data_IF_621546627415
#
_entry.id   IF_621546627415
#
_cell.length_a   1.000
_cell.length_b   1.000
_cell.length_c   1.000
_cell.angle_alpha   90.00
_cell.angle_beta   90.00
_cell.angle_gamma   90.00
#
_symmetry.space_group_name_H-M   'P 1'
#
loop_
_entity.id
_entity.type
_entity.pdbx_description
1 polymer ?
#
# COMPACT_ATOMS: atom_id res chain seq x y z
N UNK A 1 10.71 23.20 -13.25
CA UNK A 1 11.96 22.30 -13.26
C UNK A 1 12.34 23.42 -12.28
N UNK A 2 11.51 22.13 -11.14
CA UNK A 2 12.13 22.18 -9.38
C UNK A 2 13.32 21.27 -9.48
N UNK A 3 13.94 22.13 -8.48
CA UNK A 3 14.70 20.62 -8.28
C UNK A 3 14.45 20.12 -7.07
N UNK A 4 14.84 18.62 -7.30
CA UNK A 4 14.84 17.75 -6.84
C UNK A 4 16.22 17.55 -5.63
N UNK A 5 16.17 18.12 -4.88
CA UNK A 5 16.97 18.34 -3.67
C UNK A 5 16.89 17.44 -2.39
N UNK A 6 16.84 15.65 -3.11
CA UNK A 6 17.14 14.75 -1.84
C UNK A 6 18.83 15.00 -1.26
N UNK A 7 18.37 15.82 -0.23
CA UNK A 7 19.52 15.87 0.84
C UNK A 7 18.87 16.72 2.01
N UNK A 8 18.00 16.33 2.48
CA UNK A 8 18.00 16.71 3.76
C UNK A 8 18.56 15.05 4.64
N UNK A 9 19.07 15.59 5.70
CA UNK A 9 19.51 15.23 7.05
C UNK A 9 18.86 15.41 7.93
N UNK A 10 17.46 14.48 8.07
CA UNK A 10 16.51 14.53 8.80
C UNK A 10 17.32 13.97 10.04
N UNK A 11 17.79 14.36 10.82
CA UNK A 11 17.84 14.31 12.50
C UNK A 11 16.52 13.90 12.92
N UNK A 12 15.75 12.79 12.57
CA UNK A 12 14.17 12.24 12.81
C UNK A 12 14.58 11.56 14.06
N UNK A 13 13.96 11.03 14.80
CA UNK A 13 13.73 9.40 16.01
C UNK A 13 13.84 8.71 14.82
N UNK A 14 15.31 7.65 14.74
CA UNK A 14 14.83 6.74 14.31
C UNK A 14 14.29 5.53 14.57
N UNK A 15 13.58 5.06 13.45
CA UNK A 15 12.73 3.80 13.83
C UNK A 15 12.92 3.07 14.83
N UNK A 16 12.42 2.61 15.51
CA UNK A 16 13.24 1.59 16.80
C UNK A 16 13.36 0.02 15.90
N UNK A 17 14.72 0.17 16.27
CA UNK A 17 15.29 -1.40 16.19
C UNK A 17 15.34 -3.04 17.16
N UNK A 18 14.65 -3.67 16.33
CA UNK A 18 14.43 -5.22 17.09
C UNK A 18 15.50 -5.90 17.21
N UNK A 19 15.94 -6.85 17.68
CA UNK A 19 16.71 -8.42 17.46
C UNK A 19 15.82 -9.11 16.41
N UNK A 20 16.00 -9.93 15.87
CA UNK A 20 15.76 -11.08 15.20
C UNK A 20 14.83 -12.08 16.40
N UNK A 21 15.80 -12.38 17.27
CA UNK A 21 14.81 -12.61 18.69
C UNK A 21 13.30 -11.73 18.93
N UNK A 22 13.07 -10.70 18.73
CA UNK A 22 11.79 -9.80 19.10
C UNK A 22 11.50 -10.13 17.97
N UNK A 23 11.78 -9.82 16.87
CA UNK A 23 10.99 -10.33 15.91
C UNK A 23 9.99 -11.31 15.55
N UNK A 24 10.44 -12.51 16.18
CA UNK A 24 10.01 -13.69 16.14
C UNK A 24 8.59 -13.78 17.63
N UNK A 25 9.44 -12.91 18.79
CA UNK A 25 8.16 -12.90 19.95
C UNK A 25 7.29 -12.08 19.47
N UNK A 26 7.20 -10.89 18.37
CA UNK A 26 6.41 -10.22 17.48
C UNK A 26 5.62 -11.05 17.35
N UNK A 27 5.98 -11.85 16.11
CA UNK A 27 5.26 -12.67 15.45
C UNK A 27 4.29 -13.67 16.22
N UNK A 28 5.11 -14.83 16.98
CA UNK A 28 3.90 -15.24 18.41
C UNK A 28 3.04 -14.32 18.79
N UNK A 29 3.49 -12.95 19.05
CA UNK A 29 2.22 -12.13 19.68
C UNK A 29 1.01 -11.51 18.48
N UNK A 30 1.60 -11.67 17.75
CA UNK A 30 0.68 -11.38 16.35
C UNK A 30 -0.33 -12.51 15.98
N UNK A 31 0.17 -13.50 15.76
CA UNK A 31 -0.74 -15.01 15.66
C UNK A 31 -1.47 -15.51 16.74
N UNK A 32 -1.13 -14.70 17.83
CA UNK A 32 -1.97 -14.84 19.15
C UNK A 32 -3.05 -14.26 18.80
N UNK A 33 -3.38 -13.01 18.60
CA UNK A 33 -4.07 -11.98 18.23
C UNK A 33 -3.91 -10.88 19.21
N UNK A 34 -2.80 -10.15 19.15
CA UNK A 34 -2.27 -9.53 19.84
C UNK A 34 -1.48 -8.02 19.00
N UNK A 35 -2.04 -7.94 17.33
CA UNK A 35 -1.48 -7.69 16.71
C UNK A 35 -1.85 -6.21 16.50
N UNK A 36 -2.62 -5.91 17.82
CA UNK A 36 -3.07 -3.94 18.12
C UNK A 36 -2.35 -3.32 19.21
N UNK A 37 -1.53 -4.47 19.71
CA UNK A 37 -0.42 -3.89 21.21
C UNK A 37 0.95 -3.52 19.40
N UNK A 38 1.73 -2.38 21.18
CA UNK A 38 2.85 -1.78 20.46
C UNK A 38 4.23 -2.87 20.25
N UNK A 39 5.04 -2.85 19.67
CA UNK A 39 6.03 -3.94 19.69
C UNK A 39 6.82 -4.44 21.25
N UNK A 40 6.94 -3.56 21.87
CA UNK A 40 7.47 -4.02 23.54
C UNK A 40 6.43 -4.70 23.87
N UNK A 41 4.78 -3.90 23.50
CA UNK A 41 3.89 -4.67 24.69
C UNK A 41 3.89 -6.05 24.15
N UNK A 42 3.93 -6.42 23.10
CA UNK A 42 3.87 -7.96 22.07
C UNK A 42 5.20 -8.83 23.20
N UNK A 43 5.98 -8.10 23.01
CA UNK A 43 7.72 -8.68 23.40
C UNK A 43 7.30 -8.66 25.00
N UNK A 44 7.09 -7.89 25.81
CA UNK A 44 6.75 -8.09 27.03
C UNK A 44 5.63 -9.40 27.32
N UNK A 45 4.62 -9.41 26.69
CA UNK A 45 3.86 -11.00 26.66
C UNK A 45 4.20 -11.71 26.69
N UNK A 46 4.84 -12.32 25.79
CA UNK A 46 5.46 -12.96 25.07
C UNK A 46 6.50 -13.61 26.35
N UNK A 47 7.47 -13.14 26.70
CA UNK A 47 8.61 -12.95 27.96
C UNK A 47 7.26 -13.10 29.02
N UNK A 48 6.67 -12.75 29.21
CA UNK A 48 5.69 -13.23 30.47
C UNK A 48 5.27 -14.55 30.70
N UNK A 49 5.16 -15.38 29.37
CA UNK A 49 4.02 -16.39 29.62
C UNK A 49 5.49 -17.93 29.90
N UNK A 50 5.12 -18.53 30.64
CA UNK A 50 6.13 -19.55 31.36
C UNK A 50 6.52 -20.54 30.11
N UNK A 51 4.98 -21.34 29.52
CA UNK A 51 4.63 -22.07 28.72
C UNK A 51 3.73 -21.85 27.46
N UNK A 52 4.09 -21.27 26.39
CA UNK A 52 3.71 -21.35 25.15
C UNK A 52 3.26 -21.74 24.30
N UNK A 53 3.36 -23.34 24.60
CA UNK A 53 2.72 -24.26 23.84
C UNK A 53 1.08 -24.50 24.33
N UNK A 54 1.38 -24.68 25.88
CA UNK A 54 -0.31 -24.36 26.35
C UNK A 54 -0.98 -23.37 25.77
N UNK A 55 -0.50 -22.27 24.67
CA UNK A 55 -1.11 -20.75 24.75
C UNK A 55 -1.87 -21.62 23.05
N UNK A 56 -1.02 -22.62 22.28
CA UNK A 56 -1.33 -22.66 21.05
C UNK A 56 -2.88 -23.12 20.86
N UNK A 57 -4.25 -23.48 21.37
CA UNK A 57 -5.11 -23.93 21.22
C UNK A 57 -6.08 -22.29 21.51
N UNK A 58 -5.88 -21.48 22.10
CA UNK A 58 -6.26 -20.45 22.28
C UNK A 58 -5.66 -19.27 21.31
N UNK A 59 -4.92 -19.49 20.40
CA UNK A 59 -4.14 -18.37 19.69
C UNK A 59 -5.28 -18.08 18.60
N UNK A 60 -5.71 -16.95 17.49
CA UNK A 60 -6.66 -16.69 16.43
C UNK A 60 -6.02 -17.47 15.60
N UNK A 61 -4.58 -17.80 15.64
CA UNK A 61 -4.00 -18.37 14.45
C UNK A 61 -3.25 -19.95 15.18
N UNK A 62 -3.77 -20.55 15.11
CA UNK A 62 -3.01 -22.16 16.33
C UNK A 62 -1.99 -22.23 15.40
N UNK A 63 -1.83 -22.49 13.69
CA UNK A 63 -0.74 -22.97 13.55
C UNK A 63 0.55 -22.45 13.40
N UNK A 64 0.13 -21.12 12.79
CA UNK A 64 0.82 -20.03 12.91
C UNK A 64 1.24 -19.97 14.02
N UNK A 65 0.78 -19.40 14.98
CA UNK A 65 1.36 -19.54 16.39
C UNK A 65 1.82 -20.57 16.83
N UNK A 66 2.31 -21.93 16.77
CA UNK A 66 2.72 -22.90 17.04
C UNK A 66 4.59 -23.07 16.18
N UNK A 67 3.91 -22.52 15.23
CA UNK A 67 5.35 -22.46 14.10
C UNK A 67 6.39 -21.16 14.14
N UNK A 68 5.44 -20.14 15.20
CA UNK A 68 6.63 -19.32 15.48
C UNK A 68 6.99 -19.54 17.12
N UNK A 69 6.50 -20.55 17.64
CA UNK A 69 6.94 -20.73 18.79
C UNK A 69 8.13 -21.84 18.79
N UNK A 70 7.93 -22.73 17.74
CA UNK A 70 9.25 -23.61 17.40
C UNK A 70 10.08 -22.74 16.98
N UNK A 71 9.89 -22.10 15.82
CA UNK A 71 11.13 -21.07 15.68
C UNK A 71 11.79 -19.98 16.51
N UNK A 72 11.33 -19.55 18.14
CA UNK A 72 11.64 -19.04 18.94
C UNK A 72 12.64 -19.93 19.69
N UNK A 73 12.13 -21.54 19.94
CA UNK A 73 12.63 -22.88 20.61
C UNK A 73 13.96 -23.03 19.62
N UNK A 74 13.88 -23.22 18.28
CA UNK A 74 15.26 -23.21 17.13
C UNK A 74 16.48 -22.00 17.68
N UNK A 75 15.55 -20.78 17.85
CA UNK A 75 16.56 -19.88 17.78
C UNK A 75 17.09 -19.94 19.24
N UNK A 76 16.69 -20.20 19.98
CA UNK A 76 17.35 -20.97 21.12
C UNK A 76 18.36 -21.44 21.72
N UNK A 77 18.29 -22.63 20.78
CA UNK A 77 18.85 -23.77 20.33
C UNK A 77 20.22 -23.55 19.57
N UNK A 78 19.86 -22.59 18.93
CA UNK A 78 20.94 -22.05 17.71
C UNK A 78 20.80 -23.05 16.67
N UNK A 79 19.61 -23.73 16.70
CA UNK A 79 19.29 -24.18 15.38
C UNK A 79 18.87 -23.09 13.81
N UNK A 80 19.37 -23.39 12.80
CA UNK A 80 18.66 -22.96 11.59
C UNK A 80 17.35 -22.98 11.44
N UNK A 81 16.50 -21.75 11.30
CA UNK A 81 15.13 -22.27 10.70
C UNK A 81 15.02 -21.46 9.59
N UNK A 82 13.88 -21.76 8.37
CA UNK A 82 13.19 -21.45 7.44
C UNK A 82 11.86 -20.16 7.96
N UNK A 83 11.67 -20.11 9.32
CA UNK A 83 10.54 -19.06 9.51
C UNK A 83 10.74 -17.88 9.28
N UNK A 84 9.64 -17.56 8.66
CA UNK A 84 9.59 -16.01 7.76
C UNK A 84 8.57 -15.46 9.27
N UNK A 85 8.55 -14.01 9.47
CA UNK A 85 8.12 -13.29 10.08
C UNK A 85 7.24 -12.13 9.07
N UNK A 86 5.97 -12.13 9.33
CA UNK A 86 4.93 -11.29 8.50
C UNK A 86 4.71 -10.07 9.41
N UNK A 87 4.62 -8.39 8.80
CA UNK A 87 3.72 -7.85 9.32
C UNK A 87 2.91 -7.02 8.17
N UNK A 88 2.04 -6.83 8.40
CA UNK A 88 0.38 -6.57 7.84
C UNK A 88 1.18 -4.68 7.80
N UNK A 89 0.35 -4.38 6.47
CA UNK A 89 0.52 -2.58 6.27
C UNK A 89 -0.63 -2.24 6.95
N UNK A 90 -0.84 -1.20 7.85
CA UNK A 90 -2.68 -0.62 8.80
C UNK A 90 -3.56 0.15 7.90
N UNK A 91 -4.07 -0.74 7.38
CA UNK A 91 -5.10 -0.16 6.58
C UNK A 91 -4.72 0.14 5.47
N UNK A 92 -3.73 -0.57 4.57
CA UNK A 92 -3.71 -0.48 3.37
C UNK A 92 -4.15 0.14 2.36
N UNK A 93 -5.22 0.29 2.09
CA UNK A 93 -6.13 0.99 1.31
C UNK A 93 -6.11 2.54 1.84
N UNK A 94 -6.76 2.53 3.05
CA UNK A 94 -7.09 3.46 3.97
C UNK A 94 -5.67 4.94 3.61
N UNK A 95 -4.47 3.97 3.46
CA UNK A 95 -3.40 4.65 4.23
C UNK A 95 -2.65 5.17 2.72
N UNK A 96 -2.95 4.23 2.02
CA UNK A 96 -2.66 4.83 0.51
C UNK A 96 -3.28 6.23 0.23
N UNK A 97 -4.45 5.92 0.66
CA UNK A 97 -5.27 7.48 0.03
C UNK A 97 -4.98 8.32 1.00
N UNK A 98 -4.77 8.72 2.00
CA UNK A 98 -4.04 9.64 3.03
C UNK A 98 -2.41 9.94 2.20
N UNK A 99 -1.85 9.01 2.03
CA UNK A 99 -0.55 9.18 1.21
C UNK A 99 -0.91 10.10 0.10
N UNK A 100 -1.59 9.74 -0.43
CA UNK A 100 -2.04 10.82 -2.41
C UNK A 100 -2.66 11.86 -1.64
N UNK A 101 -3.03 12.19 -0.89
CA UNK A 101 -4.18 13.23 -0.92
C UNK A 101 -2.95 13.98 0.27
N UNK A 102 -1.65 13.84 0.68
CA UNK A 102 -0.98 14.81 1.89
C UNK A 102 -1.56 15.02 2.81
N UNK A 103 -2.28 13.82 3.56
CA UNK A 103 -3.31 13.52 4.66
C UNK A 103 -2.52 13.53 6.04
N UNK A 104 -2.36 14.29 6.66
CA UNK A 104 -1.43 14.74 8.04
C UNK A 104 -2.69 13.74 9.45
N UNK A 105 -4.35 13.89 9.39
CA UNK A 105 -5.06 13.22 9.88
C UNK A 105 -5.62 11.97 9.36
N UNK A 106 -5.52 11.71 8.12
CA UNK A 106 -5.22 9.98 7.70
C UNK A 106 -4.46 9.25 8.27
N UNK A 107 -3.60 9.67 7.84
CA UNK A 107 -1.93 9.04 8.23
C UNK A 107 -1.82 8.57 9.67
N UNK A 108 -2.22 10.05 10.38
CA UNK A 108 -2.07 9.60 11.90
C UNK A 108 -3.08 8.42 12.27
N UNK A 109 -4.25 8.58 11.99
CA UNK A 109 -5.04 7.44 12.35
C UNK A 109 -4.96 6.14 11.76
N UNK A 110 -4.01 5.91 10.65
CA UNK A 110 -3.77 4.94 9.90
C UNK A 110 -2.27 4.14 10.65
N UNK A 111 -1.90 5.07 11.75
CA UNK A 111 -0.55 4.77 12.24
C UNK A 111 0.85 4.94 11.12
N UNK A 112 0.73 5.23 9.91
CA UNK A 112 1.77 5.45 9.03
C UNK A 112 2.26 6.83 9.11
N UNK A 113 1.73 7.82 10.21
CA UNK A 113 2.77 8.70 11.13
C UNK A 113 2.64 8.50 12.36
N UNK A 114 4.04 8.93 12.85
CA UNK A 114 4.20 9.10 14.52
C UNK A 114 4.14 7.17 15.09
N UNK A 115 3.98 7.40 16.57
CA UNK A 115 5.11 6.46 17.27
C UNK A 115 4.04 5.63 18.13
N UNK A 116 2.31 5.24 17.63
CA UNK A 116 1.33 4.40 18.15
C UNK A 116 1.46 3.59 16.98
N UNK A 117 0.86 2.37 17.75
CA UNK A 117 -0.11 1.21 16.80
C UNK A 117 -1.49 1.80 16.49
N UNK A 118 -2.03 2.14 15.52
CA UNK A 118 -3.09 2.77 15.24
C UNK A 118 -4.14 1.77 15.29
N UNK A 119 -5.35 1.78 15.59
CA UNK A 119 -6.73 1.05 14.69
C UNK A 119 -7.57 1.91 14.44
N UNK A 120 -7.35 2.17 12.81
CA UNK A 120 -8.54 2.78 11.97
C UNK A 120 -9.88 2.83 12.37
N UNK A 121 -10.37 1.19 12.14
CA UNK A 121 -11.92 1.13 12.85
C UNK A 121 -12.05 1.75 13.95
N UNK A 122 -10.87 1.43 15.37
CA UNK A 122 -11.90 1.75 16.25
C UNK A 122 -12.04 3.48 16.50
N UNK A 123 -10.56 3.94 15.87
CA UNK A 123 -10.62 5.60 15.73
C UNK A 123 -12.40 5.94 15.35
N UNK A 124 -12.48 5.28 14.17
CA UNK A 124 -14.00 5.97 13.69
C UNK A 124 -14.97 5.02 14.54
N UNK A 125 -14.87 4.31 15.51
CA UNK A 125 -15.76 3.40 16.15
C UNK A 125 -16.66 4.74 17.31
N UNK A 126 -14.95 4.79 17.85
CA UNK A 126 -14.83 6.31 18.97
C UNK A 126 -15.87 7.41 18.56
N UNK A 127 -15.14 8.06 17.26
CA UNK A 127 -16.08 9.16 16.41
C UNK A 127 -17.04 9.03 16.06
N UNK A 128 -17.92 7.92 16.26
CA UNK A 128 -18.72 7.78 15.50
C UNK A 128 -19.94 7.46 16.79
N UNK A 129 -19.35 6.98 17.69
CA UNK A 129 -20.76 6.90 19.00
C UNK A 129 -20.10 8.13 19.97
N UNK A 130 -19.57 8.86 19.89
CA UNK A 130 -19.38 10.38 20.35
C UNK A 130 -20.67 11.19 19.58
N UNK A 131 -20.42 11.18 18.01
CA UNK A 131 -21.81 11.98 17.68
C UNK A 131 -22.46 11.65 18.08
N UNK A 132 -22.96 9.92 18.17
CA UNK A 132 -24.04 9.46 18.60
C UNK A 132 -25.09 10.23 19.73
N UNK A 133 -23.86 10.77 20.36
CA UNK A 133 -23.81 10.88 21.91
C UNK A 133 -25.26 10.01 23.00
N UNK A 134 -25.35 8.27 22.09
CA UNK A 134 -26.28 7.56 23.01
C UNK A 134 -26.22 6.67 23.62
N UNK A 135 -27.44 5.98 23.98
CA UNK A 135 -27.38 5.03 25.26
C UNK A 135 -26.80 3.91 24.60
N UNK A 136 -27.18 3.88 23.13
CA UNK A 136 -26.43 2.84 22.54
C UNK A 136 -24.97 2.46 21.94
N UNK A 137 -24.04 2.02 21.91
CA UNK A 137 -22.96 1.41 21.57
C UNK A 137 -22.77 1.29 20.70
N UNK A 138 -22.14 1.70 18.99
CA UNK A 138 -22.13 0.74 17.95
C UNK A 138 -20.76 0.32 18.42
N UNK A 139 -21.12 -0.72 17.65
CA UNK A 139 -19.66 -2.16 17.48
C UNK A 139 -18.92 -1.52 17.02
N UNK A 140 -16.98 -1.61 17.43
CA UNK A 140 -16.53 -1.73 16.32
C UNK A 140 -16.76 -2.50 15.05
N UNK A 141 -16.95 -3.91 14.99
CA UNK A 141 -17.26 -4.76 14.15
C UNK A 141 -18.35 -4.21 13.11
N UNK A 142 -18.95 -3.71 13.24
CA UNK A 142 -19.90 -3.23 12.25
C UNK A 142 -19.04 -1.81 11.52
N UNK A 143 -18.76 -0.98 12.04
CA UNK A 143 -18.19 -0.08 11.27
C UNK A 143 -16.76 -0.32 10.97
N UNK A 144 -16.47 -1.82 11.12
CA UNK A 144 -15.05 -2.13 10.33
C UNK A 144 -16.09 -2.58 9.18
N UNK A 145 -16.85 -3.03 9.22
CA UNK A 145 -17.42 -4.06 8.18
C UNK A 145 -17.94 -2.78 6.90
N UNK A 146 -18.68 -1.61 7.08
CA UNK A 146 -19.03 -0.68 6.76
C UNK A 146 -17.33 -0.31 6.11
N UNK A 147 -16.49 0.39 6.99
CA UNK A 147 -15.49 0.93 6.79
C UNK A 147 -14.75 0.18 5.06
N UNK A 148 -14.43 -0.78 5.70
CA UNK A 148 -13.70 -1.45 4.45
C UNK A 148 -14.40 -1.71 3.17
N UNK A 149 -15.60 -1.28 2.84
CA UNK A 149 -16.30 -0.96 1.57
C UNK A 149 -16.70 0.84 1.08
N UNK A 150 -16.35 1.11 2.31
CA UNK A 150 -16.87 3.00 1.98
C UNK A 150 -15.88 3.23 0.92
N UNK A 151 -14.60 3.14 1.80
CA UNK A 151 -13.23 4.14 0.90
C UNK A 151 -13.66 3.51 -0.68
N UNK A 152 -13.77 2.32 -1.32
CA UNK A 152 -14.00 1.74 -2.29
C UNK A 152 -15.20 2.18 -3.41
N UNK A 153 -15.76 3.21 -2.29
CA UNK A 153 -17.07 4.10 -2.76
C UNK A 153 -18.24 3.23 -2.66
N UNK A 154 -18.38 2.07 -2.41
CA UNK A 154 -19.58 1.50 -1.68
C UNK A 154 -20.30 2.26 -0.42
N UNK A 155 -21.74 2.29 -0.78
CA UNK A 155 -22.91 2.57 0.44
C UNK A 155 -23.94 1.76 0.25
N UNK A 156 -23.50 0.65 0.18
CA UNK A 156 -24.46 -0.68 0.12
C UNK A 156 -24.54 -1.48 1.60
N UNK A 157 -23.21 -1.29 1.93
CA UNK A 157 -22.61 -2.24 3.32
C UNK A 157 -22.90 -0.61 4.64
N UNK A 158 -23.00 -0.10 4.71
CA UNK A 158 -22.95 1.42 5.36
C UNK A 158 -24.41 1.22 5.66
N UNK A 159 -25.57 1.35 4.73
CA UNK A 159 -27.52 1.30 4.96
C UNK A 159 -27.41 0.18 5.06
N UNK A 160 -26.84 -1.07 4.70
CA UNK A 160 -28.03 -2.38 5.91
C UNK A 160 -27.55 -2.22 6.88
N UNK A 161 -26.06 -2.03 7.17
CA UNK A 161 -25.93 -2.20 8.86
C UNK A 161 -26.23 -0.51 9.80
N UNK A 162 -26.18 0.53 9.00
CA UNK A 162 -27.40 1.66 9.88
C UNK A 162 -28.13 2.08 10.01
N UNK A 163 -28.85 1.45 8.71
CA UNK A 163 -29.97 1.76 7.66
C UNK A 163 -30.03 3.05 6.84
N UNK A 164 -31.10 3.11 6.27
CA UNK A 164 -31.16 4.30 5.45
C UNK A 164 -31.97 5.34 6.23
N UNK A 165 -31.26 6.51 5.72
CA UNK A 165 -31.90 7.97 6.80
C UNK A 165 -31.80 7.95 8.06
N UNK A 166 -31.01 7.26 8.85
CA UNK A 166 -30.65 7.19 10.44
C UNK A 166 -29.73 8.05 10.78
N UNK A 167 -29.66 8.44 12.00
CA UNK A 167 -28.70 9.33 12.58
C UNK A 167 -27.59 8.18 12.92
N UNK A 168 -27.64 7.00 13.04
CA UNK A 168 -26.44 6.32 13.03
C UNK A 168 -25.52 6.50 11.35
N UNK A 169 -26.06 6.47 10.25
CA UNK A 169 -25.74 6.19 9.18
C UNK A 169 -24.93 7.98 8.87
N UNK A 170 -25.77 8.84 9.13
CA UNK A 170 -24.96 10.42 9.22
C UNK A 170 -23.82 10.50 10.28
N UNK A 171 -23.98 9.96 11.23
CA UNK A 171 -23.10 9.95 11.97
C UNK A 171 -21.69 8.91 11.75
N UNK A 172 -22.08 7.97 11.08
CA UNK A 172 -21.16 6.80 10.17
C UNK A 172 -20.44 7.87 9.25
N UNK A 173 -20.67 8.51 8.21
CA UNK A 173 -20.25 9.39 7.02
C UNK A 173 -19.55 10.50 7.51
N UNK A 174 -20.01 11.24 9.04
CA UNK A 174 -19.33 12.15 9.56
C UNK A 174 -17.92 11.53 10.03
N UNK A 175 -18.38 10.24 11.02
CA UNK A 175 -16.92 10.08 11.54
C UNK A 175 -15.63 9.69 10.35
N UNK A 176 -16.07 8.87 9.10
CA UNK A 176 -15.15 8.81 8.04
C UNK A 176 -14.83 10.68 7.86
N UNK A 177 -15.06 11.62 7.84
CA UNK A 177 -14.52 12.85 7.39
C UNK A 177 -13.94 13.59 8.50
N UNK A 178 -13.74 13.32 9.32
CA UNK A 178 -13.63 13.33 10.89
C UNK A 178 -12.02 12.57 11.25
N UNK A 179 -12.00 11.00 10.88
CA UNK A 179 -11.09 10.40 11.17
C UNK A 179 -10.45 9.98 9.65
N UNK A 180 -10.55 10.24 8.59
CA UNK A 180 -10.19 10.87 7.79
C UNK A 180 -10.01 10.89 6.28
N UNK A 181 -10.65 12.08 6.59
CA UNK A 181 -10.77 13.81 5.64
C UNK A 181 -10.02 13.77 4.07
N UNK A 182 -8.57 12.87 4.18
CA UNK A 182 -8.10 12.76 3.43
C UNK A 182 -8.28 11.57 1.95
N UNK A 183 -8.77 10.40 2.78
CA UNK A 183 -8.78 9.09 2.21
C UNK A 183 -10.38 9.86 1.84
N UNK A 184 -11.52 10.37 2.42
CA UNK A 184 -12.78 10.72 1.89
C UNK A 184 -12.77 11.88 0.25
N UNK A 185 -11.26 12.56 0.90
CA UNK A 185 -11.33 12.99 -0.76
C UNK A 185 -10.55 12.49 -2.11
N UNK A 186 -9.52 11.78 -1.34
CA UNK A 186 -9.22 10.74 -2.93
C UNK A 186 -10.15 9.91 -3.20
N UNK A 187 -10.91 9.10 -2.38
CA UNK A 187 -12.00 8.45 -3.17
C UNK A 187 -12.70 9.25 -3.83
N UNK A 188 -13.38 10.33 -3.38
CA UNK A 188 -13.97 11.17 -4.48
C UNK A 188 -13.58 11.36 -5.73
N UNK A 189 -11.92 11.77 -5.72
CA UNK A 189 -11.62 11.89 -6.79
C UNK A 189 -11.64 10.82 -8.14
N UNK A 190 -10.94 9.08 -7.13
CA UNK A 190 -11.42 8.94 -7.89
C UNK A 190 -12.28 8.22 -8.23
N UNK A 191 -13.45 8.67 -8.08
CA UNK A 191 -15.08 7.87 -8.47
C UNK A 191 -15.31 8.69 -9.49
N UNK A 192 -15.05 10.15 -9.54
CA UNK A 192 -14.98 11.45 -10.32
C UNK A 192 -14.51 11.32 -11.54
N UNK A 193 -13.40 10.49 -11.49
CA UNK A 193 -12.61 9.85 -12.74
C UNK A 193 -12.97 9.06 -13.57
N UNK A 194 -14.08 8.43 -13.49
CA UNK A 194 -15.28 7.50 -14.29
C UNK A 194 -15.64 7.60 -15.41
N UNK A 195 -14.83 7.60 -16.33
CA UNK A 195 -15.43 7.92 -18.02
C UNK A 195 -16.56 7.35 -18.11
N UNK A 196 -17.46 7.67 -18.34
CA UNK A 196 -18.99 7.17 -18.75
C UNK A 196 -18.74 6.86 -20.22
N UNK A 197 -19.87 5.76 -19.98
CA UNK A 197 -19.61 4.83 -21.38
C UNK A 197 -17.98 4.50 -21.87
N UNK A 198 -17.48 4.64 -21.06
CA UNK A 198 -16.15 4.11 -21.93
C UNK A 198 -16.13 2.60 -21.92
N UNK A 199 -15.37 1.93 -22.70
CA UNK A 199 -15.14 0.40 -22.78
C UNK A 199 -14.23 -0.29 -21.49
N UNK A 200 -13.48 1.00 -21.07
CA UNK A 200 -12.39 0.37 -20.34
C UNK A 200 -12.04 1.28 -19.70
N UNK A 201 -11.29 1.45 -18.64
CA UNK A 201 -10.22 2.63 -17.51
C UNK A 201 -8.93 1.73 -17.53
N UNK A 202 -7.69 2.55 -17.99
CA UNK A 202 -6.27 2.18 -18.13
C UNK A 202 -5.74 3.21 -17.24
N UNK A 203 -4.33 2.83 -16.77
CA UNK A 203 -3.15 3.66 -16.34
C UNK A 203 -2.42 2.66 -16.00
N UNK A 204 -1.22 4.06 -16.10
CA UNK A 204 0.48 3.30 -15.81
C UNK A 204 1.06 3.56 -14.50
N UNK A 205 1.52 2.82 -13.92
CA UNK A 205 1.99 2.62 -12.64
C UNK A 205 3.82 3.30 -12.69
N UNK A 206 4.07 3.89 -11.82
CA UNK A 206 5.94 4.16 -11.85
C UNK A 206 7.13 3.18 -12.36
N UNK A 207 6.39 1.91 -11.98
CA UNK A 207 7.55 0.83 -12.76
C UNK A 207 7.02 0.52 -14.24
N UNK A 208 6.41 0.98 -14.39
CA UNK A 208 5.75 0.57 -16.00
C UNK A 208 4.93 -0.84 -16.18
N UNK A 209 4.22 -0.68 -15.36
CA UNK A 209 3.15 -1.67 -15.53
C UNK A 209 1.87 -0.56 -15.86
N UNK A 210 1.24 -1.81 -16.90
CA UNK A 210 0.21 -0.75 -17.29
C UNK A 210 -0.83 -1.60 -16.73
N UNK A 211 -1.53 -1.37 -16.12
CA UNK A 211 -3.09 -1.74 -16.09
C UNK A 211 -4.22 -1.05 -17.10
N UNK A 212 -5.08 -2.56 -17.46
CA UNK A 212 -6.43 -1.91 -18.37
C UNK A 212 -7.62 -2.75 -17.49
N UNK A 213 -8.58 -2.15 -16.75
CA UNK A 213 -9.69 -2.77 -16.62
C UNK A 213 -10.76 -2.41 -17.47
N UNK A 214 -11.59 -3.34 -18.67
CA UNK A 214 -12.72 -3.26 -19.15
C UNK A 214 -13.65 -3.23 -18.49
N UNK A 215 -14.83 -2.38 -18.74
CA UNK A 215 -15.95 -2.03 -18.38
C UNK A 215 -17.35 -3.26 -18.48
N UNK A 216 -17.28 -4.46 -17.79
CA UNK A 216 -18.07 -5.17 -17.80
C UNK A 216 -19.51 -5.43 -17.07
N UNK A 217 -20.47 -5.35 -17.32
CA UNK A 217 -22.37 -5.26 -17.01
C UNK A 217 -22.78 -6.51 -16.92
N UNK A 218 -23.11 -6.69 -15.93
CA UNK A 218 -24.22 -8.61 -16.20
C UNK A 218 -25.48 -7.80 -16.92
N UNK A 219 -25.48 -8.69 -18.04
CA UNK A 219 -26.56 -8.89 -18.86
C UNK A 219 -27.52 -9.94 -18.57
N UNK A 220 -28.78 -9.91 -18.74
CA UNK A 220 -29.64 -10.80 -18.89
C UNK A 220 -30.76 -11.50 -19.52
N UNK A 221 -30.63 -12.43 -20.29
CA UNK A 221 -31.09 -13.16 -21.51
C UNK A 221 -32.01 -14.13 -21.36
N UNK A 222 -33.37 -14.07 -21.40
CA UNK A 222 -34.24 -15.31 -21.30
C UNK A 222 -34.24 -15.69 -22.18
N UNK A 223 -33.86 -17.27 -21.70
CA UNK A 223 -34.30 -18.33 -22.64
C UNK A 223 -35.02 -19.40 -22.94
N UNK A 224 -36.08 -20.11 -24.19
CA UNK A 224 -36.85 -20.75 -24.03
C UNK A 224 -36.25 -22.09 -24.23
N UNK A 225 -36.23 -23.33 -23.76
CA UNK A 225 -35.98 -24.66 -24.30
C UNK A 225 -37.28 -25.30 -24.89
N UNK A 226 -36.95 -25.68 -26.16
CA UNK A 226 -38.77 -26.38 -26.79
C UNK A 226 -38.83 -27.81 -26.16
N UNK A 227 -37.00 -28.09 -26.10
CA UNK A 227 -37.09 -29.94 -25.54
C UNK A 227 -37.55 -30.00 -24.02
N UNK A 228 -37.65 -28.86 -23.43
CA UNK A 228 -38.33 -29.11 -21.78
C UNK A 228 -39.48 -28.38 -21.76
N UNK A 229 -40.70 -28.76 -22.41
CA UNK A 229 -41.60 -28.05 -22.93
C UNK A 229 -42.17 -27.02 -22.69
N UNK A 230 -41.01 -25.99 -23.49
CA UNK A 230 -40.84 -24.51 -23.46
C UNK A 230 -40.56 -23.77 -22.18
N UNK A 231 -39.67 -24.59 -21.52
CA UNK A 231 -38.87 -24.02 -20.24
C UNK A 231 -38.59 -23.27 -20.48
N UNK A 232 -38.50 -22.05 -19.33
CA UNK A 232 -37.97 -20.50 -19.81
C UNK A 232 -36.95 -20.57 -18.59
N UNK A 233 -35.42 -20.28 -18.77
CA UNK A 233 -34.74 -19.93 -17.97
C UNK A 233 -33.54 -18.90 -18.30
N UNK A 234 -33.29 -17.84 -17.19
CA UNK A 234 -32.73 -16.55 -17.05
C UNK A 234 -31.06 -17.17 -17.32
N UNK A 235 -30.36 -17.10 -18.64
CA UNK A 235 -29.35 -16.88 -18.45
C UNK A 235 -28.20 -15.61 -18.19
N UNK A 236 -28.00 -15.55 -17.45
CA UNK A 236 -26.84 -14.46 -17.02
C UNK A 236 -25.10 -14.46 -16.88
N UNK A 237 -24.69 -13.54 -17.87
CA UNK A 237 -23.79 -13.15 -18.78
C UNK A 237 -22.87 -11.91 -18.19
N UNK A 238 -21.77 -11.76 -18.18
CA UNK A 238 -20.94 -10.43 -18.53
C UNK A 238 -20.30 -10.07 -20.16
N UNK A 239 -20.49 -8.96 -20.17
CA UNK A 239 -20.46 -8.26 -21.20
C UNK A 239 -19.70 -7.06 -21.46
N UNK A 240 -18.53 -6.82 -22.55
CA UNK A 240 -17.69 -5.63 -22.21
C UNK A 240 -18.92 -4.11 -22.82
N UNK A 241 -19.70 -3.60 -22.22
CA UNK A 241 -20.54 -2.78 -22.14
C UNK A 241 -20.16 -1.57 -21.23
N UNK A 242 -19.94 -0.20 -21.81
CA UNK A 242 -19.53 1.11 -20.76
C UNK A 242 -20.84 1.02 -19.82
N UNK A 243 -20.64 1.64 -18.68
CA UNK A 243 -22.15 2.37 -18.10
C UNK A 243 -21.34 3.74 -18.06
N UNK A 244 -22.87 4.68 -17.53
CA UNK A 244 -22.92 6.08 -17.41
C UNK A 244 -22.19 6.26 -16.04
N UNK A 245 -22.19 5.16 -15.01
CA UNK A 245 -21.46 5.68 -13.74
C UNK A 245 -21.13 4.68 -13.70
N UNK A 246 -19.79 4.17 -12.56
CA UNK A 246 -19.11 3.10 -11.84
C UNK A 246 -18.35 3.21 -10.57
N UNK A 247 -18.46 2.33 -9.62
CA UNK A 247 -17.48 2.80 -8.14
C UNK A 247 -15.98 1.74 -8.49
N UNK A 248 -15.83 0.93 -9.63
CA UNK A 248 -15.23 0.01 -9.51
C UNK A 248 -13.51 0.62 -9.75
N UNK A 249 -13.54 1.65 -10.21
CA UNK A 249 -12.47 2.74 -10.48
C UNK A 249 -11.73 3.24 -9.54
N UNK A 250 -12.33 3.39 -8.06
CA UNK A 250 -12.04 3.83 -6.65
C UNK A 250 -10.73 2.19 -6.75
N UNK A 251 -11.23 1.39 -5.83
CA UNK A 251 -10.82 0.31 -5.99
C UNK A 251 -9.98 0.31 -6.74
N UNK A 252 -9.49 -0.15 -7.89
CA UNK A 252 -8.72 -0.64 -9.30
C UNK A 252 -7.39 0.18 -9.35
N UNK A 253 -8.07 1.90 -9.03
CA UNK A 253 -6.43 2.87 -9.01
C UNK A 253 -6.04 2.47 -7.29
N UNK A 254 -6.75 2.10 -6.33
CA UNK A 254 -5.70 1.41 -4.94
C UNK A 254 -5.13 0.19 -5.21
N UNK A 255 -5.77 -0.56 -5.26
CA UNK A 255 -5.57 -1.49 -5.71
C UNK A 255 -3.98 -1.65 -7.00
N UNK A 256 -4.04 -1.10 -7.54
CA UNK A 256 -3.51 -0.80 -8.73
C UNK A 256 -1.74 -0.15 -7.78
N UNK A 257 -1.84 0.71 -7.30
CA UNK A 257 -0.96 1.38 -6.28
C UNK A 257 -0.67 0.70 -5.58
N UNK A 258 -1.06 -0.63 -4.53
CA UNK A 258 -0.99 -1.28 -3.71
C UNK A 258 0.14 -2.10 -3.98
N UNK A 259 -0.46 -2.64 -5.78
CA UNK A 259 -0.08 -3.84 -6.25
C UNK A 259 2.11 -3.38 -6.52
N UNK A 260 2.08 -1.38 -7.19
CA UNK A 260 3.19 -1.28 -7.23
C UNK A 260 3.84 -1.10 -5.77
N UNK A 261 3.52 -0.77 -4.85
CA UNK A 261 4.32 -0.40 -3.51
C UNK A 261 4.59 -2.24 -2.98
N UNK A 262 4.10 -2.89 -3.73
CA UNK A 262 4.22 -4.54 -3.53
C UNK A 262 5.89 -4.75 -4.76
N UNK A 263 5.19 -4.62 -5.79
CA UNK A 263 6.31 -4.70 -6.76
C UNK A 263 7.75 -3.92 -6.17
N UNK A 264 7.99 -2.98 -5.85
CA UNK A 264 8.57 -2.05 -5.79
C UNK A 264 9.39 -2.26 -4.16
N UNK A 265 8.97 -2.65 -3.56
CA UNK A 265 9.45 -3.49 -2.02
C UNK A 265 10.41 -4.31 -2.46
N UNK A 266 9.77 -4.98 -3.19
CA UNK A 266 10.22 -6.98 -3.78
C UNK A 266 11.38 -6.52 -4.37
N UNK A 267 11.56 -5.30 -5.05
CA UNK A 267 12.48 -5.15 -5.71
C UNK A 267 13.64 -4.31 -4.72
N UNK A 268 13.21 -3.64 -3.91
CA UNK A 268 14.53 -3.03 -3.05
C UNK A 268 14.81 -3.91 -2.56
N UNK A 269 14.16 -4.92 -1.66
CA UNK A 269 14.54 -6.03 -0.69
C UNK A 269 15.36 -7.01 -1.46
N UNK A 270 14.82 -8.08 -2.71
CA UNK A 270 15.44 -8.97 -3.06
C UNK A 270 15.87 -8.80 -4.23
N UNK A 271 16.76 -7.17 -4.35
CA UNK A 271 17.83 -7.56 -5.67
C UNK A 271 18.68 -8.15 -6.11
N UNK A 272 18.98 -8.08 -8.18
CA UNK A 272 20.57 -8.74 -7.17
C UNK A 272 21.73 -8.02 -8.08
N UNK A 273 22.44 -8.34 -6.71
CA UNK A 273 23.90 -7.48 -6.24
C UNK A 273 24.60 -7.37 -7.67
N UNK A 274 24.80 -8.38 -8.37
CA UNK A 274 26.46 -8.23 -9.33
C UNK A 274 25.32 -7.19 -10.70
N UNK A 275 24.27 -7.40 -10.65
CA UNK A 275 23.31 -6.04 -11.87
C UNK A 275 23.52 -5.05 -11.53
N UNK A 276 23.19 -4.86 -9.76
CA UNK A 276 22.81 -3.17 -9.48
C UNK A 276 24.09 -2.40 -8.92
N UNK A 277 25.34 -3.71 -9.21
CA UNK A 277 26.74 -2.68 -9.04
C UNK A 277 27.20 -2.72 -10.65
N UNK A 278 27.20 -3.67 -11.55
CA UNK A 278 27.36 -3.39 -13.04
C UNK A 278 26.71 -2.20 -13.54
N UNK A 279 25.28 -1.61 -13.28
CA UNK A 279 24.60 -0.64 -13.44
C UNK A 279 25.43 0.16 -12.83
N UNK A 280 25.18 0.47 -11.50
CA UNK A 280 25.46 1.51 -10.45
C UNK A 280 27.59 1.86 -10.66
N UNK A 281 28.05 0.94 -12.03
CA UNK A 281 29.21 1.45 -12.34
C UNK A 281 29.51 2.55 -13.62
N UNK A 282 28.15 1.67 -14.24
CA UNK A 282 28.47 2.30 -15.56
C UNK A 282 27.67 3.65 -15.38
N UNK A 283 26.60 3.92 -14.45
CA UNK A 283 25.79 5.43 -13.74
C UNK A 283 26.73 6.48 -13.39
N UNK A 284 28.00 5.49 -12.88
CA UNK A 284 28.72 7.03 -12.11
C UNK A 284 29.98 7.54 -13.14
N UNK A 285 30.46 6.54 -14.00
CA UNK A 285 31.34 6.55 -15.13
C UNK A 285 30.60 7.82 -16.36
N UNK A 286 29.28 7.71 -16.11
CA UNK A 286 28.68 8.84 -17.26
C UNK A 286 28.22 9.68 -16.04
N UNK A 287 27.81 10.06 -14.72
CA UNK A 287 27.05 10.46 -14.15
C UNK A 287 27.04 11.90 -14.17
N UNK A 288 28.03 12.63 -14.67
CA UNK A 288 27.80 13.96 -15.66
C UNK A 288 27.82 14.52 -17.04
N UNK A 289 27.85 13.17 -17.84
CA UNK A 289 27.65 13.38 -19.04
C UNK A 289 26.49 14.41 -19.49
N UNK A 290 26.57 15.12 -20.42
CA UNK A 290 25.20 15.49 -21.13
C UNK A 290 24.45 15.15 -21.78
N UNK A 291 25.14 13.86 -22.79
CA UNK A 291 23.92 13.83 -24.07
C UNK A 291 22.83 13.14 -23.71
N UNK A 292 22.02 13.39 -23.95
CA UNK A 292 21.00 12.84 -24.77
C UNK A 292 20.67 12.92 -25.93
N UNK A 293 20.87 11.87 -26.78
CA UNK A 293 20.75 11.64 -28.12
C UNK A 293 20.07 12.84 -28.78
N UNK A 294 19.82 13.53 -29.13
CA UNK A 294 19.40 14.44 -30.16
C UNK A 294 18.76 13.83 -31.60
N UNK A 295 17.24 13.84 -30.76
CA UNK A 295 16.33 13.40 -31.63
C UNK A 295 15.67 11.89 -31.03
N UNK A 296 16.27 11.25 -29.95
CA UNK A 296 15.73 9.89 -29.18
C UNK A 296 14.37 10.08 -28.65
N UNK A 297 13.06 9.72 -28.43
CA UNK A 297 12.50 9.63 -27.40
C UNK A 297 12.29 9.17 -26.33
N UNK A 298 12.50 9.98 -25.32
CA UNK A 298 12.42 9.54 -24.16
C UNK A 298 12.59 7.56 -23.65
N UNK A 299 13.28 7.10 -23.20
CA UNK A 299 12.71 5.67 -22.84
C UNK A 299 11.61 5.42 -21.37
N UNK A 300 10.76 4.80 -22.17
CA UNK A 300 9.13 4.56 -21.43
C UNK A 300 9.30 4.53 -19.37
N UNK A 301 10.22 3.82 -19.11
CA UNK A 301 10.68 3.95 -18.12
C UNK A 301 10.85 5.39 -17.70
N UNK A 302 11.63 5.92 -17.58
CA UNK A 302 12.22 7.36 -17.91
C UNK A 302 10.47 8.31 -17.82
N UNK A 303 10.13 7.98 -18.28
CA UNK A 303 8.89 8.74 -18.35
C UNK A 303 7.82 8.85 -17.91
N UNK A 304 7.89 7.23 -17.21
CA UNK A 304 6.88 6.76 -16.07
C UNK A 304 7.63 7.70 -15.00
N UNK A 305 8.95 7.67 -15.01
CA UNK A 305 9.23 8.44 -13.99
C UNK A 305 9.37 9.76 -13.49
N UNK A 306 9.61 10.78 -14.90
CA UNK A 306 9.47 11.92 -14.77
C UNK A 306 7.31 12.18 -14.25
N UNK A 307 6.61 11.47 -15.60
CA UNK A 307 4.99 11.85 -15.19
C UNK A 307 4.87 11.40 -13.60
N UNK A 308 4.75 10.49 -12.86
CA UNK A 308 4.80 9.96 -11.66
C UNK A 308 5.48 10.82 -10.64
N UNK A 309 6.70 11.16 -10.90
CA UNK A 309 8.03 12.32 -10.11
C UNK A 309 8.01 11.24 -8.91
N UNK A 310 8.02 9.71 -9.19
CA UNK A 310 8.52 8.30 -8.20
C UNK A 310 9.31 7.80 -9.23
N UNK A 311 10.87 7.41 -8.58
CA UNK A 311 11.60 6.52 -9.44
C UNK A 311 11.79 5.10 -8.99
N UNK A 312 11.62 4.22 -10.00
CA UNK A 312 11.75 2.76 -9.53
C UNK A 312 12.83 2.31 -9.96
N UNK A 313 13.28 1.01 -9.18
CA UNK A 313 14.70 0.52 -9.34
C UNK A 313 14.56 -0.78 -10.33
N UNK A 314 13.12 -1.25 -11.46
CA UNK A 314 12.69 -1.34 -12.01
C UNK A 314 13.97 -0.61 -13.24
N UNK A 315 13.90 0.43 -13.54
CA UNK A 315 15.02 1.58 -14.06
C UNK A 315 16.74 0.23 -14.28
N UNK A 316 16.79 -0.25 -13.75
CA UNK A 316 18.37 -1.02 -14.00
C UNK A 316 18.13 -2.30 -15.35
N UNK A 317 17.06 -2.75 -15.32
CA UNK A 317 16.31 -3.55 -16.13
C UNK A 317 17.11 -3.24 -17.54
N UNK A 318 16.66 -1.57 -17.61
CA UNK A 318 17.05 -0.92 -19.22
C UNK A 318 18.28 -0.31 -19.07
N UNK A 319 18.82 0.03 -18.30
CA UNK A 319 20.55 0.42 -18.57
C UNK A 319 21.42 -0.69 -18.87
N UNK A 320 22.39 -0.45 -20.15
CA UNK A 320 23.67 -0.83 -20.26
C UNK A 320 24.46 -0.19 -21.01
N UNK A 321 25.75 -0.69 -21.45
CA UNK A 321 26.63 0.44 -21.82
C UNK A 321 26.70 1.18 -23.23
N UNK A 322 25.41 0.48 -23.87
CA UNK A 322 24.78 0.47 -25.36
C UNK A 322 24.08 1.67 -25.28
N UNK A 323 23.08 1.84 -24.48
CA UNK A 323 21.93 2.82 -24.47
C UNK A 323 21.75 3.94 -23.24
N UNK A 324 22.95 3.75 -22.44
CA UNK A 324 22.66 4.79 -21.13
C UNK A 324 23.05 5.99 -21.32
N UNK A 325 23.46 6.26 -22.81
CA UNK A 325 23.24 7.47 -23.20
C UNK A 325 21.84 8.22 -24.30
N UNK A 326 21.20 7.32 -23.64
CA UNK A 326 19.73 7.52 -24.51
C UNK A 326 18.72 8.10 -22.82
N UNK A 327 19.12 7.96 -21.97
CA UNK A 327 18.57 8.73 -20.91
C UNK A 327 19.50 9.63 -20.37
N UNK A 328 18.36 10.80 -19.73
CA UNK A 328 18.60 11.91 -19.26
C UNK A 328 19.66 11.66 -18.35
N UNK A 329 20.25 12.81 -18.32
CA UNK A 329 21.15 13.07 -16.73
C UNK A 329 20.30 12.97 -15.28
N UNK A 330 19.21 13.86 -15.26
CA UNK A 330 18.78 13.63 -14.38
C UNK A 330 18.34 12.33 -13.93
N UNK A 331 17.59 11.47 -14.43
CA UNK A 331 17.37 9.98 -14.58
C UNK A 331 18.15 9.36 -14.22
N UNK A 332 19.51 9.41 -14.44
CA UNK A 332 21.07 8.46 -14.35
C UNK A 332 21.10 8.63 -12.93
N UNK A 333 21.27 9.96 -12.68
CA UNK A 333 21.57 10.42 -11.18
C UNK A 333 20.62 9.97 -10.17
N UNK A 334 19.76 10.73 -10.22
CA UNK A 334 18.59 9.77 -9.52
C UNK A 334 18.39 8.20 -9.11
N UNK A 335 18.70 7.31 -10.23
CA UNK A 335 18.67 5.97 -10.42
C UNK A 335 19.89 5.64 -9.60
N UNK A 336 20.98 6.52 -9.99
CA UNK A 336 22.26 6.14 -9.14
C UNK A 336 22.26 6.16 -7.73
N UNK A 337 21.58 7.40 -7.03
CA UNK A 337 21.45 7.65 -5.59
C UNK A 337 20.98 6.40 -5.24
N UNK A 338 19.47 6.03 -5.96
CA UNK A 338 18.49 4.81 -5.19
C UNK A 338 19.18 3.37 -5.32
N UNK A 339 19.87 3.36 -6.55
CA UNK A 339 20.92 2.51 -6.24
C UNK A 339 21.97 2.24 -4.68
N UNK A 340 22.11 3.09 -4.54
CA UNK A 340 22.78 3.39 -3.99
C UNK A 340 22.71 3.32 -1.85
N UNK A 341 21.63 3.67 -2.19
CA UNK A 341 20.42 3.84 -0.94
C UNK A 341 20.16 2.18 -0.38
N UNK A 342 19.50 1.58 -2.08
CA UNK A 342 19.11 0.16 -1.81
C UNK A 342 20.39 -0.82 -1.65
N UNK A 343 21.42 0.05 -2.14
CA UNK A 343 22.35 -1.08 -1.81
C UNK A 343 23.00 -1.04 -0.03
N UNK A 344 22.94 -0.01 0.32
CA UNK A 344 23.14 0.24 2.19
C UNK A 344 22.28 -0.88 2.95
N UNK A 345 21.60 -1.93 2.34
CA UNK A 345 21.05 -2.53 3.20
C UNK A 345 21.27 -3.94 2.28
N UNK A 346 21.39 -5.45 3.17
CA UNK A 346 21.04 -6.82 2.58
C UNK A 346 20.08 -6.78 1.42
N UNK A 347 20.50 -7.71 0.19
CA UNK A 347 19.36 -8.24 -0.20
C UNK A 347 19.17 -9.61 0.33
N UNK A 348 17.63 -9.88 0.60
CA UNK A 348 17.11 -11.04 1.06
C UNK A 348 15.71 -10.78 0.29
N UNK A 349 15.03 -12.46 0.28
CA UNK A 349 13.85 -13.06 -0.40
C UNK A 349 12.53 -12.28 0.59
N UNK A 350 11.31 -11.33 0.18
CA UNK A 350 10.74 -11.34 0.73
C UNK A 350 9.33 -12.07 0.12
N UNK A 351 8.23 -12.37 1.09
CA UNK A 351 7.48 -13.25 0.43
C UNK A 351 6.24 -12.12 0.49
N UNK A 352 4.77 -12.06 -0.02
CA UNK A 352 3.90 -10.60 -0.19
C UNK A 352 2.82 -11.89 -0.30
N UNK A 353 1.49 -11.03 0.54
CA UNK A 353 0.16 -11.65 0.87
C UNK A 353 -0.40 -10.12 0.78
N UNK A 354 -0.51 -9.43 -0.91
CA UNK A 354 -0.85 -8.23 -0.78
C UNK A 354 -0.29 -7.36 -0.10
N UNK A 355 -0.67 -6.92 1.19
CA UNK A 355 -0.11 -6.13 2.07
C UNK A 355 0.58 -6.51 3.51
N UNK A 356 0.75 -7.70 3.35
CA UNK A 356 1.35 -8.56 4.28
C UNK A 356 2.39 -8.67 3.50
N UNK A 357 3.59 -8.46 4.43
CA UNK A 357 5.55 -8.62 3.97
C UNK A 357 6.07 -9.65 5.14
N UNK A 358 6.40 -10.75 4.15
CA UNK A 358 6.88 -11.20 5.19
C UNK A 358 8.72 -11.97 4.83
N UNK A 359 9.64 -11.78 5.69
CA UNK A 359 10.49 -11.94 5.56
C UNK A 359 11.44 -12.85 6.94
N UNK A 360 12.63 -13.32 6.38
CA UNK A 360 13.84 -13.99 7.57
C UNK A 360 13.43 -13.15 8.88
N UNK A 361 14.17 -12.87 9.87
CA UNK A 361 13.54 -12.18 11.13
C UNK A 361 14.97 -11.28 10.97
N UNK A 362 15.99 -12.15 10.60
CA UNK A 362 17.35 -11.03 10.68
C UNK A 362 17.13 -9.83 9.62
N UNK A 363 16.13 -9.78 8.87
CA UNK A 363 16.10 -8.14 8.21
C UNK A 363 14.63 -7.83 8.33
N UNK A 364 13.97 -8.03 9.19
CA UNK A 364 12.59 -7.12 9.24
C UNK A 364 12.87 -5.72 9.73
N UNK A 365 14.18 -5.49 10.06
CA UNK A 365 14.27 -3.90 10.07
C UNK A 365 14.70 -3.37 8.57
N UNK A 366 15.37 -3.99 8.31
CA UNK A 366 15.73 -3.43 6.65
C UNK A 366 14.43 -3.35 6.01
N UNK A 367 13.43 -4.42 5.84
CA UNK A 367 12.61 -4.25 5.09
C UNK A 367 11.40 -3.28 5.69
N UNK A 368 11.15 -2.78 6.76
CA UNK A 368 10.40 -2.09 7.37
C UNK A 368 10.91 -0.39 6.96
N UNK A 369 12.47 -0.03 7.02
CA UNK A 369 13.47 1.32 6.69
C UNK A 369 13.10 1.21 4.86
N UNK A 370 12.78 0.25 4.16
CA UNK A 370 12.79 -0.17 2.74
C UNK A 370 11.11 0.24 2.54
N UNK A 371 10.19 0.28 3.19
CA UNK A 371 9.16 0.22 3.07
C UNK A 371 8.19 1.73 3.28
N UNK A 372 9.35 2.23 4.89
CA UNK A 372 9.25 3.90 4.69
C UNK A 372 9.40 4.34 3.78
N UNK A 373 11.06 4.59 3.69
CA UNK A 373 11.03 5.25 2.49
C UNK A 373 10.38 4.97 0.68
N UNK A 374 9.85 3.86 0.70
CA UNK A 374 8.81 3.95 -0.22
C UNK A 374 8.08 4.79 -0.24
N UNK A 375 6.56 4.56 0.88
CA UNK A 375 5.89 5.41 1.23
C UNK A 375 6.21 6.66 1.76
N UNK A 376 7.41 7.31 2.13
CA UNK A 376 7.97 8.64 1.58
C UNK A 376 7.72 9.14 0.71
N UNK A 377 8.40 8.81 -0.25
CA UNK A 377 8.58 8.77 -2.03
C UNK A 377 7.25 8.77 -2.09
N UNK A 378 6.30 7.35 -2.26
CA UNK A 378 4.31 8.22 -2.65
C UNK A 378 4.45 9.20 -1.67
N UNK A 379 4.36 9.77 -0.80
CA UNK A 379 4.28 10.90 -0.31
C UNK A 379 4.63 12.05 -0.70
N UNK A 380 5.61 12.12 -1.69
CA UNK A 380 6.05 13.38 -2.53
C UNK A 380 5.93 13.10 -3.98
N UNK A 381 5.81 12.31 -4.53
CA UNK A 381 5.36 11.65 -5.96
C UNK A 381 4.21 12.47 -6.26
N UNK A 382 3.94 12.57 -7.83
CA UNK A 382 2.75 12.83 -8.01
C UNK A 382 1.70 11.76 -8.95
N UNK A 383 2.45 10.27 -8.43
CA UNK A 383 1.67 9.13 -8.69
C UNK A 383 -0.31 9.36 -8.80
N UNK A 384 -0.79 9.99 -7.70
CA UNK A 384 -2.31 9.93 -7.40
C UNK A 384 -2.47 10.90 -8.50
N UNK A 385 -2.11 11.81 -9.20
CA UNK A 385 -2.07 12.87 -9.78
C UNK A 385 -2.50 12.05 -11.52
N UNK A 386 -0.82 11.33 -11.42
CA UNK A 386 -0.99 10.75 -13.12
C UNK A 386 -1.80 9.78 -13.50
N UNK A 387 -2.25 8.91 -12.21
CA UNK A 387 -2.95 7.68 -12.15
C UNK A 387 -4.67 8.41 -12.86
N UNK A 388 -4.72 9.62 -11.67
CA UNK A 388 -6.28 10.38 -12.32
C UNK A 388 -6.62 11.13 -13.57
N UNK A 389 -4.87 11.50 -14.07
CA UNK A 389 -5.23 12.47 -15.42
C UNK A 389 -5.33 11.20 -16.38
N UNK A 390 -4.48 9.79 -16.22
CA UNK A 390 -4.70 8.76 -17.59
C UNK A 390 -5.78 8.38 -17.26
N UNK A 391 -6.50 7.53 -16.40
CA UNK A 391 -7.76 7.89 -15.94
C UNK A 391 -9.35 8.06 -16.53
N UNK A 392 -9.04 9.46 -16.47
CA UNK A 392 -9.84 10.83 -16.82
C UNK A 392 -9.57 11.21 -18.40
N UNK A 393 -8.94 10.81 -18.99
CA UNK A 393 -8.18 11.18 -20.47
C UNK A 393 -7.91 12.99 -20.03
N UNK A 394 -7.41 13.35 -18.91
CA UNK A 394 -7.06 14.67 -19.09
C UNK A 394 -6.07 15.13 -18.68
N UNK A 395 -5.07 15.55 -19.33
CA UNK A 395 -3.77 16.06 -18.93
C UNK A 395 -3.32 16.99 -17.96
N UNK A 396 -4.76 17.74 -17.95
CA UNK A 396 -4.42 19.52 -17.41
C UNK A 396 -4.96 19.19 -16.05
N UNK A 397 -5.52 17.54 -15.03
CA UNK A 397 -6.29 17.68 -14.36
C UNK A 397 -4.81 18.16 -13.16
N UNK A 398 -5.20 18.85 -12.12
CA UNK A 398 -4.13 19.05 -10.57
C UNK A 398 -4.46 18.51 -9.50
N UNK A 399 -3.64 17.57 -9.21
CA UNK A 399 -4.20 17.17 -7.70
C UNK A 399 -3.74 17.76 -6.45
N UNK A 400 -4.62 18.44 -5.84
CA UNK A 400 -4.30 19.74 -4.86
C UNK A 400 -3.84 18.60 -3.55
N UNK A 401 -2.98 18.28 -2.87
CA UNK A 401 -2.60 18.11 -1.43
C UNK A 401 -2.33 18.70 -1.15
N UNK A 402 -2.95 18.40 0.51
CA UNK A 402 -3.46 18.91 2.07
C UNK A 402 -1.92 19.80 2.50
N UNK A 403 -1.11 18.91 2.48
CA UNK A 403 0.15 18.99 2.55
C UNK A 403 1.30 18.55 1.80
N UNK A 404 2.88 19.30 1.98
CA UNK A 404 3.62 18.41 1.17
C UNK A 404 4.85 18.26 1.81
N UNK A 405 4.98 18.06 3.05
CA UNK A 405 5.36 17.82 4.18
C UNK A 405 4.99 16.35 5.00
N UNK A 406 4.38 15.45 4.41
CA UNK A 406 3.96 14.38 4.74
C UNK A 406 5.00 13.28 4.59
N UNK A 407 5.87 13.17 3.76
CA UNK A 407 6.62 12.22 3.39
C UNK A 407 7.99 11.91 4.95
N UNK A 408 8.62 13.98 5.11
CA UNK A 408 9.03 13.54 6.64
C UNK A 408 8.28 13.36 7.47
N UNK A 409 7.25 13.07 7.72
CA UNK A 409 6.50 12.51 8.77
C UNK A 409 6.48 11.00 8.60
N UNK A 410 6.44 10.45 7.63
CA UNK A 410 6.64 9.22 7.72
C UNK A 410 7.95 8.46 7.85
N UNK A 411 9.05 8.94 7.81
CA UNK A 411 10.76 9.04 8.11
C UNK A 411 10.76 8.92 9.65
N UNK A 412 9.79 9.50 10.22
CA UNK A 412 9.83 8.87 11.54
C UNK A 412 8.43 8.58 12.53
N UNK A 413 7.84 7.47 11.76
CA UNK A 413 6.72 6.33 11.93
C UNK A 413 7.47 4.96 12.89
N UNK A 414 6.51 4.36 12.94
CA UNK A 414 6.97 3.24 13.59
C UNK A 414 6.26 1.98 13.75
N UNK A 415 4.99 2.09 12.82
CA UNK A 415 3.84 1.25 13.26
C UNK A 415 3.01 1.17 11.59
N UNK A 416 3.57 1.50 10.29
CA UNK A 416 2.97 1.75 9.31
C UNK A 416 2.80 -0.13 8.50
N UNK A 417 4.03 -0.89 9.25
CA UNK A 417 4.16 -2.49 8.86
C UNK A 417 3.86 -2.95 10.24
N UNK A 418 2.90 -3.72 10.85
CA UNK A 418 2.21 -4.40 12.34
C UNK A 418 2.23 -5.20 12.35
#
# INVERSE_FOLDING_TARGET
>A
MQRFQLCHDVQGEIMNQYSPLDYIKIDIANQYGLDKKTFPQRIAWVNSIKDLHSKTISAEKPPQYLAAVLALEDAYACVPSGHLVGLDACSSGITILGILAGCHITSQNTGVIGNKRMDMYNQCTLAMNDLLNSDITIPRADVKKSQMTHYYGSKAMPKHIFGEDTNELIAFYEAQEMVAPGACIMMHEFLSSWQSYALEHSHTLPDGFHSIVPVLQKMKVKLEIDELNHQTLTYIYEDNIGSEEGLAVAANMTHGIDGFLVRETVRRCNYDAEQLILVSALLDKHYDTTYAAIGCSTHAIEQAAIDHGFISLRGVEFINEHNINQFSKAYRQELYHLIGEVMDEPSFPVLTIHDEFKCHPNYMNSLRKIYQNILGELADSTVGQQVIREVRNDPTYVLNKLSNDLGDAIMKSEYFLS
#
